data_IF_045076609985
#
_entry.id   IF_045076609985
#
_cell.length_a   1.000
_cell.length_b   1.000
_cell.length_c   1.000
_cell.angle_alpha   90.00
_cell.angle_beta   90.00
_cell.angle_gamma   90.00
#
_symmetry.space_group_name_H-M   'P 1'
#
loop_
_entity.id
_entity.type
_entity.pdbx_description
1 polymer ?
#
# COMPACT_ATOMS: atom_id res chain seq x y z
N UNK A 1 -20.27 8.48 -23.45
CA UNK A 1 -20.07 7.33 -22.61
C UNK A 1 -18.63 6.96 -22.50
N UNK A 2 -18.26 6.35 -24.10
CA UNK A 2 -17.52 6.04 -24.38
C UNK A 2 -15.58 6.75 -23.80
N UNK A 3 -15.50 7.97 -24.12
CA UNK A 3 -14.46 9.05 -23.31
C UNK A 3 -14.80 8.84 -22.17
N UNK A 4 -15.50 8.81 -21.28
CA UNK A 4 -15.41 9.14 -20.03
C UNK A 4 -15.14 7.37 -19.48
N UNK A 5 -14.86 6.40 -20.03
CA UNK A 5 -14.72 4.67 -19.73
C UNK A 5 -13.25 4.92 -20.17
N UNK A 6 -12.65 5.60 -21.53
CA UNK A 6 -11.37 5.45 -22.28
C UNK A 6 -10.77 6.54 -20.97
N UNK A 7 -11.03 7.44 -20.32
CA UNK A 7 -10.39 8.20 -18.94
C UNK A 7 -10.52 7.76 -17.88
N UNK A 8 -10.95 7.08 -17.21
CA UNK A 8 -11.36 6.18 -16.10
C UNK A 8 -10.37 5.20 -16.36
N UNK A 9 -10.01 4.25 -17.53
CA UNK A 9 -8.98 3.26 -18.04
C UNK A 9 -7.88 3.67 -18.05
N UNK A 10 -7.49 4.97 -18.27
CA UNK A 10 -6.17 6.13 -18.95
C UNK A 10 -5.50 6.12 -17.39
N UNK A 11 -6.95 6.96 -16.31
CA UNK A 11 -6.92 7.10 -14.94
C UNK A 11 -6.03 5.75 -14.02
N UNK A 12 -6.91 4.67 -14.26
CA UNK A 12 -6.48 3.54 -13.79
C UNK A 12 -5.17 2.77 -14.25
N UNK A 13 -4.42 2.79 -15.10
CA UNK A 13 -3.32 2.48 -15.88
C UNK A 13 -2.17 3.64 -15.46
N UNK A 14 -2.20 4.60 -15.49
CA UNK A 14 -1.42 5.93 -14.75
C UNK A 14 -1.55 5.36 -13.99
N UNK A 15 -2.62 5.04 -12.98
CA UNK A 15 -2.33 5.07 -11.21
C UNK A 15 -1.37 3.73 -11.15
N UNK A 16 -1.68 2.93 -11.93
CA UNK A 16 -1.31 1.45 -11.83
C UNK A 16 0.54 1.81 -11.98
N UNK A 17 0.70 2.29 -13.10
CA UNK A 17 2.31 2.64 -13.37
C UNK A 17 3.16 3.67 -12.46
N UNK A 18 2.37 4.47 -11.89
CA UNK A 18 2.71 5.60 -10.81
C UNK A 18 2.99 4.72 -9.70
N UNK A 19 1.93 4.05 -9.03
CA UNK A 19 1.77 2.71 -8.07
C UNK A 19 2.98 1.74 -8.42
N UNK A 20 3.53 1.66 -9.42
CA UNK A 20 4.37 0.65 -9.68
C UNK A 20 5.74 1.11 -8.53
N UNK A 21 6.21 2.66 -8.28
CA UNK A 21 7.02 2.44 -7.64
C UNK A 21 7.22 3.59 -6.19
N UNK A 22 5.70 4.14 -5.85
CA UNK A 22 5.14 4.56 -4.33
C UNK A 22 5.11 3.27 -3.49
N UNK A 23 4.33 1.71 -3.55
CA UNK A 23 4.15 1.08 -2.89
C UNK A 23 5.33 0.43 -2.43
N UNK A 24 6.30 0.19 -3.79
CA UNK A 24 7.45 -0.56 -3.49
C UNK A 24 8.36 0.11 -2.22
N UNK A 25 8.46 1.03 -2.54
CA UNK A 25 9.01 2.16 -1.80
C UNK A 25 8.79 2.15 -0.28
N UNK A 26 7.25 2.26 -0.28
CA UNK A 26 6.69 1.77 1.01
C UNK A 26 7.43 0.84 1.96
N UNK A 27 6.94 -0.34 0.54
CA UNK A 27 7.67 -1.84 1.09
C UNK A 27 9.07 -1.90 1.98
N UNK A 28 9.97 -1.33 0.92
CA UNK A 28 11.21 -1.31 1.02
C UNK A 28 11.25 -0.58 2.15
N UNK A 29 10.58 -0.11 2.57
CA UNK A 29 10.91 1.26 3.82
C UNK A 29 10.49 0.65 4.93
N UNK A 30 9.08 -0.08 4.68
CA UNK A 30 8.76 -0.92 5.90
C UNK A 30 9.73 -2.02 6.54
N UNK A 31 10.28 -2.86 5.31
CA UNK A 31 11.41 -3.56 5.64
C UNK A 31 12.52 -3.64 6.03
N UNK A 32 13.06 -1.98 5.52
CA UNK A 32 14.63 -1.28 6.45
C UNK A 32 13.77 -1.37 7.95
N UNK A 33 12.74 -0.68 8.28
CA UNK A 33 12.51 -0.88 9.35
C UNK A 33 12.36 -2.22 10.23
N UNK A 34 11.63 -3.06 10.12
CA UNK A 34 11.68 -4.21 10.49
C UNK A 34 12.77 -5.78 10.37
N UNK A 35 13.40 -5.60 11.31
CA UNK A 35 14.38 -6.86 10.64
C UNK A 35 13.81 -7.94 11.01
N UNK A 36 13.25 -8.39 10.21
CA UNK A 36 12.70 -9.57 9.72
C UNK A 36 12.64 -10.47 8.47
N UNK A 37 12.56 -11.08 8.05
CA UNK A 37 12.99 -11.99 6.93
C UNK A 37 12.33 -11.75 5.70
N UNK A 38 12.02 -11.27 4.60
CA UNK A 38 10.89 -10.81 4.13
C UNK A 38 9.75 -11.60 3.68
N UNK A 39 9.61 -12.74 3.58
CA UNK A 39 8.73 -13.58 3.79
C UNK A 39 7.70 -13.53 4.72
N UNK A 40 8.71 -13.35 5.96
CA UNK A 40 7.58 -13.04 7.10
C UNK A 40 6.93 -11.93 7.54
N UNK A 41 7.72 -10.84 7.00
CA UNK A 41 7.39 -9.51 7.06
C UNK A 41 6.17 -9.23 5.80
N UNK A 42 6.22 -9.90 4.47
CA UNK A 42 4.99 -9.71 4.04
C UNK A 42 3.80 -10.63 4.57
N UNK A 43 3.77 -11.65 5.63
CA UNK A 43 2.72 -12.14 5.93
C UNK A 43 2.15 -11.21 7.00
N UNK A 44 3.26 -10.43 7.95
CA UNK A 44 2.37 -9.46 8.47
C UNK A 44 1.85 -8.28 8.21
N UNK A 45 2.50 -7.67 7.13
CA UNK A 45 2.07 -6.81 6.06
C UNK A 45 0.61 -6.99 6.09
N UNK A 46 0.64 -7.98 4.99
CA UNK A 46 -1.01 -8.31 4.48
C UNK A 46 -1.49 -8.72 5.48
N UNK A 47 -1.70 -9.28 6.81
CA UNK A 47 -2.19 -9.13 8.20
C UNK A 47 -2.83 -7.80 8.54
N UNK A 48 -2.03 -6.92 8.53
CA UNK A 48 -2.10 -5.47 8.91
C UNK A 48 -3.09 -5.06 7.42
N UNK A 49 -2.60 -5.67 6.58
CA UNK A 49 -3.80 -5.10 5.37
C UNK A 49 -5.49 -5.16 5.60
N UNK A 50 -5.45 -7.07 5.73
CA UNK A 50 -6.49 -7.06 5.74
C UNK A 50 -7.47 -6.59 6.97
N UNK A 51 -7.17 -6.15 7.78
CA UNK A 51 -7.34 -5.41 9.00
C UNK A 51 -7.78 -4.46 8.98
N UNK A 52 -6.95 -3.77 8.17
CA UNK A 52 -7.42 -2.36 7.88
C UNK A 52 -8.23 -2.16 6.90
N UNK A 53 -8.38 -3.14 5.94
CA UNK A 53 -9.06 -3.33 5.18
C UNK A 53 -10.62 -3.69 5.68
N UNK A 54 -10.56 -4.17 6.66
CA UNK A 54 -12.46 -4.54 7.50
C UNK A 54 -12.99 -3.63 8.34
N UNK A 55 -11.30 -2.18 8.58
CA UNK A 55 -11.99 -1.16 9.12
C UNK A 55 -12.30 -0.12 8.49
N UNK A 56 -11.43 -0.13 6.74
CA UNK A 56 -11.69 0.95 6.40
C UNK A 56 -12.09 0.19 4.66
N UNK A 57 -13.11 -0.10 4.36
CA UNK A 57 -13.42 -0.32 2.93
C UNK A 57 -13.56 0.42 1.99
N UNK A 58 -12.99 0.11 1.09
CA UNK A 58 -12.76 1.38 -0.26
C UNK A 58 -11.93 2.16 -0.09
N UNK A 59 -10.42 2.32 0.87
CA UNK A 59 -9.34 3.08 0.47
C UNK A 59 -8.67 2.47 -0.70
N UNK A 60 -7.80 3.31 -1.27
CA UNK A 60 -6.82 2.75 -1.96
C UNK A 60 -5.40 1.81 -1.31
N UNK A 61 -4.58 1.50 -1.98
CA UNK A 61 -3.59 0.54 -1.33
C UNK A 61 -2.41 1.02 -1.23
N UNK A 62 -2.26 2.53 -1.33
CA UNK A 62 -1.10 3.62 -1.11
C UNK A 62 -1.47 4.01 0.32
N UNK A 63 -2.94 4.13 0.34
CA UNK A 63 -3.55 4.68 2.13
C UNK A 63 -3.24 3.74 3.68
N UNK A 64 -3.63 2.35 2.59
CA UNK A 64 -3.13 1.49 3.35
C UNK A 64 -1.80 1.18 4.29
N UNK A 65 -1.09 0.87 3.01
CA UNK A 65 0.82 0.78 3.21
C UNK A 65 1.31 2.17 3.88
N UNK A 66 0.63 3.55 3.40
CA UNK A 66 0.93 4.49 4.43
C UNK A 66 0.85 4.46 5.73
N UNK A 67 -0.55 3.86 6.13
CA UNK A 67 -1.20 3.71 7.27
C UNK A 67 0.14 2.98 8.06
N UNK A 68 0.13 1.58 7.53
CA UNK A 68 1.01 0.59 8.42
C UNK A 68 2.65 1.19 8.61
N UNK A 69 2.91 2.02 7.82
CA UNK A 69 4.64 2.53 7.68
C UNK A 69 4.58 3.87 8.95
N UNK A 70 3.64 4.90 8.66
CA UNK A 70 3.25 5.40 9.68
C UNK A 70 3.22 5.60 11.30
N UNK A 71 2.48 3.99 11.15
CA UNK A 71 1.82 3.64 12.52
C UNK A 71 3.55 2.69 13.41
N UNK A 72 4.05 2.24 12.61
CA UNK A 72 5.23 1.72 12.77
C UNK A 72 6.74 2.70 13.01
N UNK A 73 6.34 3.83 12.03
CA UNK A 73 7.45 4.73 12.79
C UNK A 73 7.05 5.41 14.23
N UNK A 74 5.51 5.52 14.04
CA UNK A 74 5.14 6.44 15.36
C UNK A 74 5.62 4.72 16.85
N UNK A 75 5.62 3.83 16.60
CA UNK A 75 6.25 2.92 17.60
C UNK A 75 7.34 2.65 17.92
N UNK A 76 8.04 3.45 17.06
CA UNK A 76 9.79 3.54 17.14
C UNK A 76 9.98 4.91 17.96
N UNK A 77 9.09 5.84 18.43
CA UNK A 77 9.51 7.14 18.85
C UNK A 77 9.14 6.88 20.46
#
# INVERSE_FOLDING_TARGET
>A
MVLVVGALLALGVLYWLLAGNEPSRLRDQYFRSIHLPRSEAEKSLARHLARLQENHPGKSEVWYLRRVVADLHRDRR
#
